data_IF_793379569748
#
_entry.id   IF_793379569748
#
_cell.length_a   1.000
_cell.length_b   1.000
_cell.length_c   1.000
_cell.angle_alpha   90.00
_cell.angle_beta   90.00
_cell.angle_gamma   90.00
#
_symmetry.space_group_name_H-M   'P 1'
#
loop_
_entity.id
_entity.type
_entity.pdbx_description
1 polymer ?
#
# COMPACT_ATOMS: atom_id res chain seq x y z
N UNK A 1 -20.01 10.73 -1.69
CA UNK A 1 -18.53 9.42 -1.63
C UNK A 1 -19.37 8.71 -2.11
N UNK A 2 -18.76 7.59 -3.04
CA UNK A 2 -19.62 6.22 -3.61
C UNK A 2 -19.00 5.11 -2.57
N UNK A 3 -20.11 4.06 -2.48
CA UNK A 3 -20.20 2.97 -1.49
C UNK A 3 -18.90 2.61 -1.15
N UNK A 4 -18.16 2.40 -2.41
CA UNK A 4 -17.12 1.54 -2.17
C UNK A 4 -15.81 2.34 -0.95
N UNK A 5 -15.89 3.86 -1.05
CA UNK A 5 -15.72 4.63 -0.01
C UNK A 5 -15.69 4.34 1.41
N UNK A 6 -17.07 4.36 1.76
CA UNK A 6 -17.84 4.00 2.90
C UNK A 6 -17.25 2.84 3.39
N UNK A 7 -17.68 1.78 2.73
CA UNK A 7 -16.89 0.81 3.12
C UNK A 7 -15.98 0.22 3.47
N UNK A 8 -14.82 1.00 2.68
CA UNK A 8 -13.39 0.93 3.10
C UNK A 8 -13.72 1.56 4.48
N UNK A 9 -13.83 2.94 4.21
CA UNK A 9 -14.04 3.74 6.07
C UNK A 9 -14.70 3.33 6.85
N UNK A 10 -15.48 2.00 6.95
CA UNK A 10 -15.74 1.16 8.50
C UNK A 10 -15.07 0.00 8.18
N UNK A 11 -14.57 -0.83 7.33
CA UNK A 11 -13.54 -1.91 7.32
C UNK A 11 -12.49 -1.05 8.29
N UNK A 12 -12.40 0.10 7.93
CA UNK A 12 -10.94 0.77 8.60
C UNK A 12 -11.07 1.22 10.32
N UNK A 13 -12.42 1.41 10.73
CA UNK A 13 -12.89 1.30 11.99
C UNK A 13 -12.91 0.22 12.86
N UNK A 14 -13.22 -0.85 11.96
CA UNK A 14 -13.30 -1.83 12.90
C UNK A 14 -12.33 -3.01 12.46
N UNK A 15 -11.54 -2.58 11.56
CA UNK A 15 -9.84 -3.44 11.72
C UNK A 15 -8.58 -2.68 12.14
N UNK A 16 -8.08 -2.76 13.05
CA UNK A 16 -6.72 -2.03 13.61
C UNK A 16 -5.94 -1.87 12.23
N UNK A 17 -6.24 -0.66 11.81
CA UNK A 17 -5.45 -0.28 10.47
C UNK A 17 -3.83 0.35 10.58
N UNK A 18 -2.76 -0.09 10.29
CA UNK A 18 -1.30 0.21 10.78
C UNK A 18 -1.18 1.62 10.29
N UNK A 19 -0.42 2.28 11.26
CA UNK A 19 -0.88 3.75 11.53
C UNK A 19 0.04 4.57 9.58
N UNK A 20 0.87 3.65 9.32
CA UNK A 20 1.89 4.03 7.98
C UNK A 20 0.54 3.83 6.71
N UNK A 21 -0.18 3.31 6.91
CA UNK A 21 -1.56 3.21 5.56
C UNK A 21 -1.92 4.68 6.00
N UNK A 22 -2.80 5.18 7.04
CA UNK A 22 -3.24 6.46 7.10
C UNK A 22 -2.40 7.26 6.48
N UNK A 23 -0.63 7.50 6.97
CA UNK A 23 -0.10 8.19 6.38
C UNK A 23 0.56 8.18 5.15
N UNK A 24 0.00 6.95 4.60
CA UNK A 24 0.58 7.38 2.67
C UNK A 24 -0.84 7.83 2.21
N UNK A 25 -2.13 7.34 2.57
CA UNK A 25 -3.46 7.93 2.23
C UNK A 25 -3.48 9.82 2.32
N UNK A 26 -2.83 10.16 3.34
CA UNK A 26 -2.40 11.73 3.84
C UNK A 26 -1.52 12.17 2.17
N UNK A 27 -0.65 11.33 2.09
CA UNK A 27 0.49 11.91 1.55
C UNK A 27 -0.12 11.76 -0.05
N UNK A 28 -1.12 10.87 -0.38
CA UNK A 28 -1.65 11.15 -1.67
C UNK A 28 -2.35 11.84 -2.11
N UNK A 29 -2.71 12.53 -1.17
CA UNK A 29 -3.82 13.73 -0.82
C UNK A 29 -2.89 14.90 -1.31
N UNK A 30 -1.70 15.03 -1.09
CA UNK A 30 -0.84 16.23 -1.12
C UNK A 30 -0.29 16.25 -2.92
N UNK A 31 -0.86 17.55 -3.46
CA UNK A 31 -0.53 17.68 -4.81
C UNK A 31 1.14 17.60 -4.93
N UNK A 32 1.81 18.18 -3.98
CA UNK A 32 3.40 18.11 -4.50
C UNK A 32 4.13 17.14 -3.59
N UNK A 33 3.28 15.86 -3.07
CA UNK A 33 4.15 14.91 -2.28
C UNK A 33 4.95 14.41 -3.58
N UNK A 34 6.37 14.16 -3.55
CA UNK A 34 7.40 13.22 -4.15
C UNK A 34 7.68 11.70 -3.69
N UNK A 35 8.26 10.95 -4.73
CA UNK A 35 8.80 9.70 -3.97
C UNK A 35 9.42 9.58 -2.79
N UNK A 36 10.27 10.84 -2.62
CA UNK A 36 11.49 10.48 -1.49
C UNK A 36 10.12 10.92 -0.01
N UNK A 37 9.30 11.54 -0.14
CA UNK A 37 8.50 11.80 0.59
C UNK A 37 7.94 10.40 1.12
N UNK A 38 7.07 9.55 0.20
CA UNK A 38 6.58 8.24 0.69
C UNK A 38 7.88 7.28 1.15
N UNK A 39 9.29 7.20 0.44
CA UNK A 39 10.28 6.55 1.05
C UNK A 39 10.65 7.13 2.34
N UNK A 40 10.88 8.17 2.69
CA UNK A 40 10.91 8.74 4.10
C UNK A 40 9.82 8.22 5.06
N UNK A 41 8.99 7.56 4.80
CA UNK A 41 7.88 7.79 5.41
C UNK A 41 7.65 5.79 5.53
N UNK A 42 7.91 5.48 4.76
CA UNK A 42 7.77 3.43 4.10
C UNK A 42 8.95 3.18 4.68
N UNK A 43 10.40 3.70 4.59
CA UNK A 43 11.51 3.20 5.04
C UNK A 43 11.31 2.74 6.57
N UNK A 44 11.12 2.46 7.58
CA UNK A 44 11.04 2.90 8.94
C UNK A 44 9.81 1.54 8.88
N UNK A 45 9.55 1.41 8.10
CA UNK A 45 8.48 -0.33 8.67
C UNK A 45 9.06 -1.17 7.83
N UNK A 46 9.78 -1.81 8.11
CA UNK A 46 10.31 -3.13 7.54
C UNK A 46 8.93 -3.91 7.09
N UNK A 47 8.17 -4.53 7.49
CA UNK A 47 7.01 -5.11 7.12
C UNK A 47 6.35 -4.83 6.26
N UNK A 48 5.86 -3.34 6.23
CA UNK A 48 5.38 -2.67 4.71
C UNK A 48 6.47 -2.81 3.82
N UNK A 49 7.72 -2.43 4.02
CA UNK A 49 8.52 -2.23 2.87
C UNK A 49 8.96 -4.11 2.23
N UNK A 50 9.11 -5.29 3.17
CA UNK A 50 8.79 -6.37 2.56
C UNK A 50 7.96 -6.47 2.09
N UNK A 51 6.82 -6.13 2.20
CA UNK A 51 5.12 -6.75 1.45
C UNK A 51 5.54 -5.45 0.41
N UNK A 52 6.13 -4.46 0.03
CA UNK A 52 6.39 -3.64 -0.85
C UNK A 52 7.14 -4.36 -2.21
N UNK A 53 8.53 -4.78 -1.40
CA UNK A 53 9.24 -5.52 -2.52
C UNK A 53 8.63 -6.98 -2.71
N UNK A 54 7.98 -8.00 -1.91
CA UNK A 54 7.13 -9.13 -2.42
C UNK A 54 6.00 -8.52 -3.76
N UNK A 55 5.48 -7.96 -3.33
CA UNK A 55 4.31 -7.20 -4.81
C UNK A 55 5.20 -6.90 -6.00
N UNK A 56 6.13 -6.16 -6.16
CA UNK A 56 6.99 -5.76 -6.79
C UNK A 56 7.93 -6.95 -7.50
N UNK A 57 8.04 -7.66 -7.15
CA UNK A 57 8.79 -8.97 -7.55
C UNK A 57 8.08 -10.14 -8.02
N UNK A 58 6.47 -9.68 -7.71
CA UNK A 58 5.81 -11.10 -7.87
C UNK A 58 5.37 -11.02 -9.43
N UNK A 59 4.85 -12.27 -10.35
CA UNK A 59 4.48 -12.66 -11.38
C UNK A 59 3.43 -12.00 -11.94
N UNK A 60 2.53 -11.34 -11.13
CA UNK A 60 1.82 -10.28 -11.99
C UNK A 60 2.78 -9.07 -12.36
N UNK A 61 3.45 -8.51 -11.99
CA UNK A 61 4.38 -7.52 -13.05
C UNK A 61 5.55 -7.83 -13.66
N UNK A 62 5.44 -8.92 -13.23
CA UNK A 62 6.99 -9.98 -14.58
C UNK A 62 7.98 -9.12 -14.92
N UNK A 63 8.85 -8.29 -13.96
CA UNK A 63 10.08 -7.51 -14.37
C UNK A 63 10.77 -8.20 -14.77
N UNK A 64 11.62 -8.44 -15.48
CA UNK A 64 13.06 -8.42 -16.11
C UNK A 64 14.26 -8.53 -14.74
N UNK A 65 13.95 -7.63 -13.77
CA UNK A 65 15.34 -7.60 -12.55
C UNK A 65 14.44 -7.29 -11.61
N UNK A 66 14.81 -8.42 -10.49
CA UNK A 66 14.32 -8.08 -9.25
C UNK A 66 14.34 -6.83 -8.50
N UNK A 67 13.54 -6.20 -8.04
CA UNK A 67 13.21 -5.05 -7.32
C UNK A 67 13.88 -4.94 -5.93
N UNK A 68 14.94 -3.96 -5.82
CA UNK A 68 15.56 -4.76 -4.48
C UNK A 68 15.03 -3.13 -2.94
N UNK A 69 14.90 -2.39 -3.98
CA UNK A 69 14.32 -0.85 -3.30
C UNK A 69 13.43 -0.34 -3.20
N UNK A 70 12.59 0.68 -2.14
CA UNK A 70 10.89 0.95 -2.24
C UNK A 70 11.77 2.10 -3.32
N UNK A 71 12.54 2.63 -3.95
CA UNK A 71 12.50 3.89 -4.84
C UNK A 71 12.19 2.83 -6.19
N UNK A 72 13.24 1.93 -6.27
CA UNK A 72 12.64 1.07 -7.65
C UNK A 72 11.08 0.69 -7.30
N UNK A 73 10.42 0.16 -6.56
CA UNK A 73 9.55 -0.45 -6.67
C UNK A 73 8.43 1.28 -7.06
N UNK A 74 8.48 2.31 -6.59
CA UNK A 74 7.41 3.26 -6.15
C UNK A 74 7.41 3.50 -7.93
N UNK A 75 8.74 4.22 -8.55
CA UNK A 75 9.27 4.26 -9.42
C UNK A 75 8.70 3.90 -11.05
N UNK A 76 8.53 2.42 -10.87
CA UNK A 76 8.05 1.12 -11.63
C UNK A 76 7.06 0.96 -12.02
N UNK A 77 6.15 1.10 -10.42
CA UNK A 77 5.03 0.24 -10.27
C UNK A 77 3.56 1.83 -10.14
N UNK A 78 4.47 2.94 -9.91
CA UNK A 78 3.64 4.42 -9.69
C UNK A 78 3.15 3.95 -8.35
N UNK A 79 2.46 4.86 -7.65
CA UNK A 79 2.45 5.45 -6.03
C UNK A 79 1.05 4.95 -6.06
N UNK A 80 0.11 5.57 -6.58
CA UNK A 80 -1.71 4.98 -6.84
C UNK A 80 -1.65 3.85 -6.91
N UNK A 81 -1.03 3.48 -7.73
CA UNK A 81 -1.22 1.47 -8.04
C UNK A 81 -0.91 1.27 -7.06
N UNK A 82 0.11 1.17 -6.54
CA UNK A 82 0.87 0.56 -5.09
C UNK A 82 0.10 1.02 -4.11
N UNK A 83 -0.80 1.87 -3.89
CA UNK A 83 -1.44 1.98 -2.35
C UNK A 83 -2.74 0.93 -2.55
N UNK A 84 -3.32 1.16 -3.64
CA UNK A 84 -4.40 0.19 -3.84
C UNK A 84 -4.39 -1.25 -3.99
N UNK A 85 -2.82 -1.59 -4.22
CA UNK A 85 -2.85 -3.55 -4.38
C UNK A 85 -2.38 -3.69 -2.62
N UNK A 86 -1.82 -2.55 -2.28
CA UNK A 86 -1.74 -3.19 -0.55
C UNK A 86 -2.53 -2.48 0.15
N UNK A 87 -3.62 -1.59 -0.45
CA UNK A 87 -4.89 -1.28 0.60
C UNK A 87 -6.30 -3.01 0.40
N UNK A 88 -5.90 -3.09 -1.30
CA UNK A 88 -7.08 -4.56 -1.49
C UNK A 88 -6.36 -5.69 -0.70
N UNK A 89 -4.73 -5.76 -0.63
CA UNK A 89 -4.47 -7.04 -0.07
C UNK A 89 -4.70 -6.86 1.71
N UNK A 90 -4.68 -5.88 1.97
CA UNK A 90 -5.08 -5.62 3.56
C UNK A 90 -6.37 -6.16 4.12
N UNK A 91 -7.42 -5.91 3.17
CA UNK A 91 -9.04 -5.91 3.18
C UNK A 91 -8.84 -7.26 2.51
N UNK A 92 -8.64 -8.49 1.94
CA UNK A 92 -8.90 -9.67 1.35
C UNK A 92 -8.28 -10.37 2.51
N UNK A 93 -7.37 -9.84 3.40
CA UNK A 93 -6.73 -10.37 4.91
C UNK A 93 -7.71 -10.36 5.78
N UNK A 94 -8.07 -9.30 6.32
CA UNK A 94 -9.37 -9.17 6.94
C UNK A 94 -10.91 -9.62 6.45
N UNK A 95 -11.79 -9.97 5.25
CA UNK A 95 -12.46 -10.96 4.78
C UNK A 95 -11.82 -12.32 4.88
N UNK A 96 -10.85 -12.45 5.22
CA UNK A 96 -10.04 -13.96 5.42
C UNK A 96 -10.51 -14.29 6.43
N UNK A 97 -9.84 -13.64 7.22
CA UNK A 97 -9.88 -13.62 9.26
C UNK A 97 -11.58 -13.69 9.30
N UNK A 98 -12.58 -13.15 8.39
CA UNK A 98 -13.90 -13.28 9.16
C UNK A 98 -14.49 -14.93 8.83
N UNK A 99 -15.07 -15.27 9.87
CA UNK A 99 -15.50 -16.60 10.17
C UNK A 99 -16.98 -16.36 9.21
N UNK A 100 -16.97 -17.15 7.92
CA UNK A 100 -18.27 -17.41 7.50
C UNK A 100 -19.46 -18.62 8.20
#
# INVERSE_FOLDING_TARGET
MDAAQKFIGELAKNVSMPKIYLDIRKLIRQPHASINDYVERMQNDSTLTNRILRIANSDFFGFSRKVETLNQALNLIGIIQLHDLLFSSLCIRTFSAIPT
#
